data_IF_963695003297
#
_entry.id   IF_963695003297
#
_cell.length_a   1.000
_cell.length_b   1.000
_cell.length_c   1.000
_cell.angle_alpha   90.00
_cell.angle_beta   90.00
_cell.angle_gamma   90.00
#
_symmetry.space_group_name_H-M   'P 1'
#
loop_
_entity.id
_entity.type
_entity.pdbx_description
1 polymer ?
#
# COMPACT_ATOMS: atom_id res chain seq x y z
N UNK A 1 11.16 -19.86 -28.83
CA UNK A 1 10.28 -20.60 -27.72
C UNK A 1 11.19 -20.30 -26.39
N UNK A 2 10.67 -18.83 -26.26
CA UNK A 2 11.11 -18.14 -24.95
C UNK A 2 11.09 -18.51 -23.47
N UNK A 3 11.48 -19.23 -23.09
CA UNK A 3 11.23 -19.45 -21.12
C UNK A 3 11.18 -18.05 -21.18
N UNK A 4 10.11 -17.93 -20.50
CA UNK A 4 9.40 -16.64 -20.49
C UNK A 4 10.06 -16.92 -18.62
N UNK A 5 10.82 -15.71 -18.10
CA UNK A 5 11.59 -15.81 -17.18
C UNK A 5 10.72 -15.37 -16.18
N UNK A 6 10.46 -15.81 -14.92
CA UNK A 6 9.74 -15.26 -13.97
C UNK A 6 9.99 -14.07 -13.22
N UNK A 7 9.11 -13.31 -13.18
CA UNK A 7 9.75 -11.92 -12.44
C UNK A 7 11.11 -11.67 -11.20
N UNK A 8 11.83 -11.26 -11.06
CA UNK A 8 12.42 -11.85 -10.29
C UNK A 8 12.69 -10.73 -9.45
N UNK A 9 11.85 -9.43 -9.63
CA UNK A 9 11.13 -8.21 -8.26
C UNK A 9 10.49 -7.67 -9.07
N UNK A 10 9.79 -6.89 -8.03
CA UNK A 10 8.53 -6.10 -8.22
C UNK A 10 8.61 -5.47 -9.28
N UNK A 11 9.53 -4.90 -9.66
CA UNK A 11 9.58 -3.40 -10.72
C UNK A 11 9.49 -4.29 -12.05
N UNK A 12 10.25 -5.40 -12.01
CA UNK A 12 10.17 -6.60 -13.84
C UNK A 12 9.04 -6.73 -13.97
N UNK A 13 8.27 -7.19 -12.42
CA UNK A 13 7.05 -7.86 -12.61
C UNK A 13 5.88 -6.41 -13.22
N UNK A 14 5.87 -5.66 -12.37
CA UNK A 14 4.95 -3.93 -12.68
C UNK A 14 5.29 -4.17 -14.52
N UNK A 15 6.46 -4.12 -14.98
CA UNK A 15 6.53 -4.13 -16.86
C UNK A 15 6.25 -5.23 -17.17
N UNK A 16 6.16 -6.14 -16.97
CA UNK A 16 6.07 -7.39 -17.50
C UNK A 16 4.23 -7.61 -17.70
N UNK A 17 3.83 -7.46 -16.45
CA UNK A 17 1.92 -7.95 -16.52
C UNK A 17 1.50 -6.58 -16.73
N UNK A 18 1.65 -5.30 -16.34
CA UNK A 18 1.32 -4.18 -16.75
C UNK A 18 1.80 -3.03 -18.03
N UNK A 19 3.19 -3.19 -18.45
CA UNK A 19 3.32 -2.50 -19.29
C UNK A 19 4.28 -1.03 -18.57
N UNK A 20 4.33 -1.41 -17.31
CA UNK A 20 4.48 0.07 -16.57
C UNK A 20 5.90 0.18 -16.48
N UNK A 21 6.82 0.46 -16.98
CA UNK A 21 8.76 1.40 -17.34
C UNK A 21 8.43 1.92 -16.06
N UNK A 22 9.37 1.56 -14.19
CA UNK A 22 9.54 2.11 -13.50
C UNK A 22 10.77 3.10 -13.78
N UNK A 23 10.44 4.73 -13.52
CA UNK A 23 11.38 5.67 -13.11
C UNK A 23 12.51 5.02 -11.84
N UNK A 24 13.55 5.62 -12.09
CA UNK A 24 14.25 5.48 -10.56
C UNK A 24 13.70 5.41 -9.81
N UNK A 25 12.64 6.32 -9.06
CA UNK A 25 12.10 6.66 -8.08
C UNK A 25 10.97 5.14 -7.63
N UNK A 26 10.67 4.50 -8.83
CA UNK A 26 9.59 3.86 -8.75
C UNK A 26 10.54 2.62 -8.19
N UNK A 27 11.73 2.26 -8.89
CA UNK A 27 12.61 1.23 -8.55
C UNK A 27 12.88 0.84 -7.16
N UNK A 28 13.62 2.39 -6.59
CA UNK A 28 13.79 2.67 -5.09
C UNK A 28 12.36 1.94 -4.33
N UNK A 29 11.21 2.35 -4.67
CA UNK A 29 9.84 1.98 -3.86
C UNK A 29 9.70 0.86 -3.91
N UNK A 30 10.14 -0.18 -5.40
CA UNK A 30 9.68 -1.33 -5.22
C UNK A 30 10.75 -2.24 -4.51
N UNK A 31 12.18 -1.54 -4.21
CA UNK A 31 13.23 -2.42 -3.69
C UNK A 31 13.03 -2.23 -2.26
N UNK A 32 12.06 -1.12 -1.55
CA UNK A 32 11.73 -0.90 -0.24
C UNK A 32 10.49 -1.62 0.13
N UNK A 33 9.49 -1.84 -0.66
CA UNK A 33 8.29 -3.14 -0.89
C UNK A 33 8.65 -4.28 -0.48
N UNK A 34 9.73 -4.75 -1.38
CA UNK A 34 10.27 -6.14 -1.33
C UNK A 34 10.97 -6.61 0.05
N UNK A 35 11.70 -5.41 0.65
CA UNK A 35 12.28 -5.40 1.75
C UNK A 35 11.25 -5.67 3.25
N UNK A 36 10.98 -6.87 3.47
CA UNK A 36 9.99 -7.92 4.15
C UNK A 36 10.58 -6.85 5.70
N UNK A 37 11.67 -7.03 5.73
CA UNK A 37 12.24 -6.27 7.46
C UNK A 37 11.67 -5.03 7.46
N UNK A 38 11.60 -4.64 6.33
CA UNK A 38 10.32 -3.04 6.81
C UNK A 38 9.29 -3.25 6.87
N UNK A 39 8.97 -2.94 8.48
CA UNK A 39 7.45 -4.04 8.95
C UNK A 39 6.76 -2.33 8.71
N UNK A 40 7.45 -1.31 9.15
CA UNK A 40 6.60 -0.21 9.02
C UNK A 40 7.05 0.67 8.19
N UNK A 41 6.84 1.22 6.82
CA UNK A 41 7.47 1.68 6.32
C UNK A 41 6.32 3.21 5.42
N UNK A 42 6.64 4.20 5.80
CA UNK A 42 6.06 5.31 5.00
C UNK A 42 6.94 6.08 3.48
N UNK A 43 5.98 6.19 2.57
CA UNK A 43 6.58 6.80 1.45
C UNK A 43 5.56 8.01 1.56
N UNK A 44 6.55 9.23 1.68
CA UNK A 44 6.32 10.35 1.23
C UNK A 44 6.34 10.95 -0.01
N UNK A 45 5.31 10.97 -0.96
CA UNK A 45 5.42 11.29 -1.93
C UNK A 45 4.36 12.31 -2.47
N UNK A 46 4.96 13.54 -3.53
CA UNK A 46 4.01 14.49 -4.40
C UNK A 46 2.80 13.39 -4.93
N UNK A 47 1.63 14.44 -4.87
CA UNK A 47 0.55 14.27 -6.69
C UNK A 47 1.39 13.44 -7.68
N UNK A 48 0.81 13.03 -8.96
CA UNK A 48 1.35 12.50 -9.88
C UNK A 48 2.77 12.17 -9.98
N UNK A 49 3.41 11.27 -9.23
CA UNK A 49 4.27 10.40 -9.72
C UNK A 49 4.27 8.87 -9.55
N UNK A 50 2.83 8.31 -9.79
CA UNK A 50 2.78 7.06 -10.16
C UNK A 50 2.08 6.38 -9.04
N UNK A 51 2.31 7.19 -7.48
CA UNK A 51 2.83 6.37 -6.08
C UNK A 51 1.37 5.36 -6.09
N UNK A 52 0.44 5.67 -6.42
CA UNK A 52 -0.85 5.06 -6.05
C UNK A 52 -0.68 3.52 -7.41
N UNK A 53 -0.35 3.95 -8.49
CA UNK A 53 -0.11 3.10 -9.69
C UNK A 53 1.01 1.60 -8.81
N UNK A 54 1.93 2.07 -8.47
CA UNK A 54 2.57 1.26 -8.15
C UNK A 54 2.68 0.09 -6.95
N UNK A 55 2.30 1.18 -5.77
CA UNK A 55 1.93 1.21 -4.26
C UNK A 55 0.22 0.16 -4.20
N UNK A 56 -0.35 0.67 -4.81
CA UNK A 56 -1.75 0.81 -4.33
C UNK A 56 -2.30 -0.43 -5.62
N UNK A 57 -1.47 -1.04 -6.42
CA UNK A 57 -2.50 -1.96 -7.67
C UNK A 57 -1.47 -2.51 -7.64
N UNK A 58 -0.04 -2.44 -8.45
CA UNK A 58 0.60 -2.89 -8.53
C UNK A 58 1.62 -4.21 -7.60
N UNK A 59 1.56 -3.09 -6.77
CA UNK A 59 2.08 -3.79 -5.11
C UNK A 59 1.44 -5.29 -4.91
N UNK A 60 0.00 -4.76 -4.25
CA UNK A 60 -0.64 -5.41 -3.76
C UNK A 60 -0.79 -6.99 -4.55
N UNK A 61 -1.24 -6.73 -6.11
CA UNK A 61 -0.78 -7.79 -7.17
C UNK A 61 -0.03 -9.01 -6.65
N UNK A 62 0.97 -8.18 -6.58
CA UNK A 62 2.36 -8.71 -6.81
C UNK A 62 2.57 -10.08 -5.27
N UNK A 63 1.94 -9.23 -3.99
CA UNK A 63 1.89 -10.05 -3.29
C UNK A 63 0.79 -10.67 -3.01
N UNK A 64 -0.34 -11.01 -3.47
CA UNK A 64 -1.07 -12.06 -3.82
C UNK A 64 -0.78 -13.04 -4.65
N UNK A 65 -0.28 -12.89 -5.38
CA UNK A 65 0.06 -13.62 -6.37
C UNK A 65 1.18 -14.63 -6.06
N UNK A 66 1.92 -13.91 -5.31
CA UNK A 66 3.17 -14.67 -4.20
C UNK A 66 2.57 -15.66 -3.42
N UNK A 67 1.50 -15.10 -2.51
CA UNK A 67 0.97 -15.17 -1.07
C UNK A 67 -0.76 -15.46 -1.33
N UNK A 68 -1.27 -16.46 -1.86
CA UNK A 68 -2.72 -16.05 -2.20
C UNK A 68 -3.37 -16.42 -0.72
N UNK A 69 -2.48 -17.35 0.31
CA UNK A 69 -3.54 -16.92 1.76
C UNK A 69 -3.02 -15.49 2.55
N UNK A 70 -2.48 -14.79 1.90
CA UNK A 70 -2.68 -13.34 3.09
C UNK A 70 -3.68 -12.60 2.56
N UNK A 71 -4.03 -12.08 3.77
CA UNK A 71 -4.75 -10.79 3.51
C UNK A 71 -4.43 -9.04 3.70
N UNK A 72 -4.88 -8.93 2.69
CA UNK A 72 -4.73 -7.59 2.13
C UNK A 72 -5.57 -6.38 2.80
N UNK A 73 -5.43 -5.58 3.59
CA UNK A 73 -5.73 -4.45 4.14
C UNK A 73 -5.44 -3.21 3.88
N UNK A 74 -6.63 -2.60 2.46
CA UNK A 74 -6.25 -1.26 1.92
C UNK A 74 -7.01 -0.24 2.28
N UNK A 75 -6.78 0.91 3.05
CA UNK A 75 -7.40 2.33 3.34
C UNK A 75 -6.56 2.95 2.63
N UNK A 76 -7.86 3.95 1.63
CA UNK A 76 -7.55 5.28 1.04
C UNK A 76 -8.76 6.24 1.92
N UNK A 77 -8.14 7.98 1.57
CA UNK A 77 -9.05 8.45 2.03
C UNK A 77 -10.81 8.23 2.20
N UNK A 78 -11.25 7.78 0.73
CA UNK A 78 -12.68 7.65 0.01
C UNK A 78 -12.81 6.16 -0.01
N UNK A 79 -14.11 5.94 0.44
CA UNK A 79 -14.37 4.26 0.26
C UNK A 79 -14.41 4.04 -1.59
N UNK A 80 -14.35 5.07 -2.30
CA UNK A 80 -14.48 5.42 -3.85
C UNK A 80 -13.23 4.85 -4.37
N UNK A 81 -12.24 5.64 -3.79
CA UNK A 81 -10.76 5.78 -4.11
C UNK A 81 -10.23 4.48 -3.91
N UNK A 82 -10.72 3.85 -2.64
CA UNK A 82 -10.29 2.30 -1.95
C UNK A 82 -10.69 1.28 -2.81
N UNK A 83 -11.92 1.25 -3.04
CA UNK A 83 -12.71 0.57 -3.81
C UNK A 83 -12.18 0.51 -5.77
N UNK A 84 -11.98 1.86 -6.41
CA UNK A 84 -11.24 1.54 -7.38
C UNK A 84 -10.08 0.80 -7.88
N UNK A 85 -8.89 1.05 -7.01
CA UNK A 85 -7.66 0.82 -6.70
C UNK A 85 -8.05 -1.04 -6.42
N UNK A 86 -8.83 -1.53 -5.57
CA UNK A 86 -9.19 -2.86 -5.34
C UNK A 86 -9.39 -3.37 -6.58
N UNK A 87 -10.67 -2.54 -7.45
CA UNK A 87 -11.21 -3.40 -8.34
C UNK A 87 -9.84 -3.63 -9.59
N UNK A 88 -8.87 -2.42 -9.38
CA UNK A 88 -7.52 -2.65 -10.43
C UNK A 88 -6.43 -3.83 -10.04
N UNK A 89 -6.58 -4.11 -9.14
CA UNK A 89 -5.82 -5.09 -8.51
C UNK A 89 -6.70 -6.30 -8.77
N UNK A 90 -7.92 -6.52 -8.82
CA UNK A 90 -8.58 -7.81 -8.40
C UNK A 90 -8.70 -8.25 -9.79
N UNK A 91 -9.19 -7.30 -11.08
CA UNK A 91 -9.31 -7.60 -12.36
C UNK A 91 -7.99 -7.94 -13.28
N UNK A 92 -6.54 -7.58 -12.29
CA UNK A 92 -5.45 -7.88 -12.91
C UNK A 92 -5.35 -9.58 -12.29
N UNK A 93 -5.97 -10.04 -11.12
CA UNK A 93 -5.64 -11.52 -10.93
C UNK A 93 -6.63 -12.15 -11.71
N UNK A 94 -7.66 -11.43 -12.02
CA UNK A 94 -9.28 -12.34 -13.14
C UNK A 94 -8.84 -12.25 -14.37
N UNK A 95 -8.15 -11.44 -14.99
CA UNK A 95 -8.28 -11.17 -16.23
C UNK A 95 -6.84 -11.05 -17.22
N UNK A 96 -5.70 -11.25 -16.48
CA UNK A 96 -4.69 -10.80 -17.09
C UNK A 96 -3.84 -12.10 -17.18
N UNK A 97 -3.59 -12.62 -18.34
CA UNK A 97 -3.14 -14.30 -18.83
C UNK A 97 -1.78 -13.83 -18.05
N UNK A 98 -0.90 -12.92 -18.77
CA UNK A 98 0.71 -13.02 -18.02
C UNK A 98 0.42 -12.95 -16.54
N UNK A 99 -0.50 -12.23 -15.56
CA UNK A 99 -0.65 -12.79 -14.46
C UNK A 99 -0.42 -14.20 -14.02
N UNK A 100 -1.72 -14.73 -14.93
CA UNK A 100 -2.08 -16.01 -13.89
C UNK A 100 -0.60 -16.81 -15.20
N UNK A 101 0.06 -16.69 -15.89
CA UNK A 101 1.09 -16.99 -16.31
C UNK A 101 2.04 -17.44 -15.21
N UNK A 102 2.46 -16.55 -14.11
CA UNK A 102 3.13 -16.35 -13.04
C UNK A 102 2.81 -17.00 -11.58
N UNK A 103 1.50 -16.97 -11.67
CA UNK A 103 0.80 -16.78 -10.37
C UNK A 103 -0.37 -17.95 -10.84
N UNK A 104 -0.26 -19.21 -11.21
CA UNK A 104 -1.05 -20.09 -11.03
C UNK A 104 -2.10 -20.49 -10.01
N UNK A 105 -1.59 -19.97 -8.67
CA UNK A 105 -2.43 -20.32 -7.71
C UNK A 105 -3.31 -19.36 -7.33
N UNK A 106 -3.15 -18.68 -7.75
CA UNK A 106 -3.66 -17.21 -7.27
C UNK A 106 -5.20 -17.44 -8.21
N UNK A 107 -6.15 -17.90 -8.24
CA UNK A 107 -7.15 -18.13 -8.77
C UNK A 107 -8.64 -17.53 -7.83
N UNK A 108 -9.15 -17.26 -8.17
CA UNK A 108 -10.81 -16.56 -7.61
C UNK A 108 -11.50 -17.49 -7.00
N UNK A 109 -12.01 -17.30 -5.87
CA UNK A 109 -12.74 -17.75 -5.19
C UNK A 109 -14.72 -17.25 -5.17
N UNK A 110 -15.44 -17.36 -5.98
CA UNK A 110 -16.63 -16.86 -6.50
C UNK A 110 -17.28 -16.99 -5.46
N UNK A 111 -17.50 -18.56 -4.91
CA UNK A 111 -18.56 -19.15 -3.78
C UNK A 111 -18.32 -17.72 -2.10
N UNK A 112 -16.81 -17.74 -1.82
CA UNK A 112 -17.01 -16.70 -1.43
C UNK A 112 -17.64 -15.52 -1.12
N UNK A 113 -17.03 -14.56 -2.79
CA UNK A 113 -17.50 -13.83 -3.34
C UNK A 113 -16.17 -12.87 -3.92
N UNK A 114 -16.38 -11.76 -4.73
CA UNK A 114 -16.12 -10.90 -5.85
C UNK A 114 -16.30 -9.60 -6.23
N UNK A 115 -16.60 -9.25 -5.28
CA UNK A 115 -17.27 -7.72 -5.14
C UNK A 115 -16.11 -6.73 -4.69
N UNK A 116 -16.70 -5.42 -5.29
CA UNK A 116 -15.51 -4.16 -5.37
C UNK A 116 -14.76 -3.88 -4.32
N UNK A 117 -15.26 -4.39 -3.36
CA UNK A 117 -14.70 -3.70 -1.81
C UNK A 117 -14.00 -4.79 -0.82
N UNK A 118 -14.15 -5.99 -1.06
CA UNK A 118 -13.92 -7.72 -1.10
C UNK A 118 -14.01 -8.70 -1.98
N UNK A 119 -12.49 -9.20 -1.97
CA UNK A 119 -12.95 -10.53 -2.58
C UNK A 119 -11.83 -11.92 -1.84
N UNK A 120 -11.96 -12.63 -2.59
CA UNK A 120 -11.54 -14.21 -2.13
C UNK A 120 -10.77 -15.05 -2.89
N UNK A 121 -9.52 -15.10 -2.84
CA UNK A 121 -9.34 -16.07 -3.82
C UNK A 121 -8.93 -17.97 -2.91
N UNK A 122 -8.91 -19.04 -3.61
CA UNK A 122 -9.19 -20.32 -3.30
C UNK A 122 -7.90 -20.41 -2.48
N UNK A 123 -7.83 -20.98 -1.26
CA UNK A 123 -7.19 -21.30 -0.47
C UNK A 123 -7.39 -22.82 0.33
N UNK A 124 -6.15 -22.82 0.82
CA UNK A 124 -6.40 -24.52 1.04
C UNK A 124 -6.89 -24.62 2.97
N UNK A 125 -7.06 -23.72 3.51
CA UNK A 125 -7.94 -23.84 4.69
C UNK A 125 -9.29 -23.24 4.56
N UNK A 126 -10.29 -24.19 4.74
CA UNK A 126 -11.21 -23.53 4.81
C UNK A 126 -11.73 -23.02 6.16
N UNK A 127 -11.28 -23.26 6.72
CA UNK A 127 -11.68 -22.16 8.28
C UNK A 127 -11.49 -20.68 8.31
N UNK A 128 -10.37 -20.57 7.47
CA UNK A 128 -10.38 -18.73 7.27
C UNK A 128 -11.25 -18.23 6.05
N UNK A 129 -12.05 -17.41 6.97
CA UNK A 129 -13.21 -16.01 7.07
C UNK A 129 -12.33 -15.20 6.26
N UNK A 130 -11.41 -14.58 6.22
CA UNK A 130 -10.93 -13.21 6.35
C UNK A 130 -10.94 -13.44 4.71
N UNK A 131 -10.94 -12.25 3.99
CA UNK A 131 -10.77 -11.95 2.66
C UNK A 131 -9.29 -11.71 2.32
N UNK A 132 -8.84 -12.12 1.11
CA UNK A 132 -7.78 -12.16 0.49
C UNK A 132 -7.50 -10.91 0.30
N UNK A 133 -8.57 -9.88 0.14
CA UNK A 133 -8.13 -8.04 -0.28
C UNK A 133 -9.21 -7.50 0.49
N UNK A 134 -9.38 -7.05 1.38
CA UNK A 134 -11.01 -5.97 1.18
C UNK A 134 -9.87 -4.53 1.67
N UNK A 135 -11.12 -3.52 0.74
CA UNK A 135 -10.81 -1.94 1.36
C UNK A 135 -11.59 -0.95 1.83
N UNK A 136 -11.20 -0.14 2.24
CA UNK A 136 -12.46 0.95 2.75
C UNK A 136 -11.71 2.06 2.84
N UNK A 137 -12.29 3.22 3.51
CA UNK A 137 -11.89 4.58 3.16
C UNK A 137 -11.68 4.77 5.01
N UNK A 138 -11.07 6.01 5.02
CA UNK A 138 -10.89 6.44 6.19
C UNK A 138 -12.65 6.34 7.13
N UNK A 139 -12.29 5.64 8.35
CA UNK A 139 -13.28 5.52 8.91
C UNK A 139 -13.87 4.82 8.83
N UNK A 140 -13.61 3.91 7.42
CA UNK A 140 -15.09 2.48 7.20
C UNK A 140 -14.79 1.40 7.83
N UNK A 141 -15.89 0.82 7.58
CA UNK A 141 -15.79 -1.01 8.43
C UNK A 141 -14.87 -1.83 7.85
N UNK A 142 -13.22 -1.64 8.51
CA UNK A 142 -12.15 -2.58 8.76
C UNK A 142 -12.13 -3.34 9.98
N UNK A 143 -12.77 -3.48 10.88
CA UNK A 143 -13.05 -4.37 11.79
C UNK A 143 -13.57 -5.41 11.72
N UNK A 144 -12.99 -6.55 13.12
CA UNK A 144 -13.06 -7.89 13.11
C UNK A 144 -12.33 -8.86 11.98
N UNK A 145 -11.24 -8.05 11.46
CA UNK A 145 -10.30 -8.86 10.27
C UNK A 145 -9.01 -8.44 10.61
N UNK A 146 -8.01 -9.75 10.12
CA UNK A 146 -6.61 -9.26 10.46
C UNK A 146 -6.09 -9.17 9.53
N UNK A 147 -4.92 -9.05 9.18
CA UNK A 147 -4.09 -8.91 8.10
C UNK A 147 -2.68 -8.48 8.05
N UNK A 148 -1.57 -9.59 7.33
CA UNK A 148 -0.58 -9.74 7.43
C UNK A 148 0.23 -8.40 6.62
N UNK A 149 -0.46 -7.92 5.80
CA UNK A 149 -0.42 -6.62 5.04
C UNK A 149 -1.19 -5.45 4.77
N UNK A 150 -1.07 -4.28 5.33
CA UNK A 150 -1.48 -3.18 5.71
C UNK A 150 -1.29 -2.32 4.75
N UNK A 151 -2.42 -1.38 3.67
CA UNK A 151 -1.54 -0.19 3.08
C UNK A 151 -2.93 1.08 3.62
N UNK A 152 -2.11 2.35 3.82
CA UNK A 152 -2.95 3.26 4.24
C UNK A 152 -2.34 4.02 3.15
N UNK A 153 -3.31 4.69 1.85
CA UNK A 153 -3.05 5.15 0.86
C UNK A 153 -3.49 6.26 0.42
N UNK A 154 -2.89 7.55 0.52
CA UNK A 154 -2.98 9.53 0.68
C UNK A 154 -4.53 9.23 1.46
N UNK A 155 -4.80 9.23 2.41
CA UNK A 155 -5.43 9.46 3.60
C UNK A 155 -6.08 10.39 4.31
N UNK A 156 -4.81 11.71 3.53
CA UNK A 156 -5.14 12.91 4.21
C UNK A 156 -5.44 13.66 3.46
N UNK A 157 -6.23 14.64 3.22
CA UNK A 157 -6.33 15.76 2.68
C UNK A 157 -6.27 16.57 3.30
N UNK A 158 -6.86 17.96 2.49
CA UNK A 158 -6.75 19.83 3.02
C UNK A 158 -7.99 19.44 4.57
N UNK A 159 -9.33 19.02 4.27
CA UNK A 159 -9.92 19.03 5.13
C UNK A 159 -10.16 18.40 6.30
N UNK A 160 -9.24 17.01 6.58
CA UNK A 160 -8.88 15.90 7.51
C UNK A 160 -7.60 16.68 8.04
N UNK A 161 -6.75 17.34 7.44
CA UNK A 161 -5.94 18.18 8.38
C UNK A 161 -5.67 19.30 8.56
N UNK A 162 -6.94 20.48 8.31
CA UNK A 162 -7.08 21.89 8.56
C UNK A 162 -6.98 22.01 9.94
N UNK A 163 -7.57 21.29 11.32
CA UNK A 163 -7.36 21.72 12.56
C UNK A 163 -6.57 20.48 13.23
N UNK A 164 -6.54 20.76 14.40
CA UNK A 164 -5.48 19.88 15.60
C UNK A 164 -6.76 18.65 15.45
N UNK A 165 -7.68 18.84 15.77
CA UNK A 165 -9.08 17.78 16.76
C UNK A 165 -9.19 17.14 15.22
N UNK A 166 -9.27 17.22 13.66
CA UNK A 166 -9.22 16.26 12.57
C UNK A 166 -7.98 15.77 12.44
N UNK A 167 -6.64 16.11 12.46
CA UNK A 167 -5.34 15.26 12.41
C UNK A 167 -5.48 14.43 13.92
N UNK A 168 -5.75 15.05 15.28
CA UNK A 168 -5.81 13.86 15.86
C UNK A 168 -6.71 12.70 15.97
N UNK A 169 -8.20 13.05 15.40
CA UNK A 169 -8.69 12.27 14.60
C UNK A 169 -8.73 11.10 13.75
N UNK A 170 -7.88 11.08 12.95
CA UNK A 170 -7.07 10.56 12.00
C UNK A 170 -6.18 9.35 12.25
N UNK A 171 -5.01 9.88 13.25
CA UNK A 171 -3.96 9.59 14.06
C UNK A 171 -4.74 8.62 15.17
N UNK A 172 -5.50 9.06 15.97
CA UNK A 172 -6.67 7.59 16.78
C UNK A 172 -7.14 7.04 15.91
N UNK A 173 -7.91 7.01 14.76
CA UNK A 173 -8.31 6.32 14.04
C UNK A 173 -7.18 5.08 13.60
N UNK A 174 -6.00 5.70 13.40
CA UNK A 174 -4.57 4.40 12.92
C UNK A 174 -4.64 3.78 13.85
N UNK A 175 -4.43 4.81 15.07
CA UNK A 175 -3.21 3.98 15.74
C UNK A 175 -4.31 2.78 16.93
N UNK A 176 -5.24 3.04 17.05
CA UNK A 176 -6.40 2.38 18.01
C UNK A 176 -7.41 0.99 16.69
N UNK A 177 -7.21 1.85 15.26
CA UNK A 177 -8.53 1.16 14.95
C UNK A 177 -7.78 0.40 13.47
N UNK A 178 -6.39 0.99 12.69
CA UNK A 178 -5.73 0.51 11.51
C UNK A 178 -4.91 -0.59 11.91
N UNK A 179 -3.91 -0.55 12.45
CA UNK A 179 -2.94 -1.00 13.55
C UNK A 179 -3.55 -2.28 14.59
N UNK A 180 -4.34 -1.69 14.77
CA UNK A 180 -4.93 -3.10 15.71
C UNK A 180 -4.65 -3.94 14.75
N UNK A 181 -5.58 -3.72 13.34
CA UNK A 181 -6.06 -5.51 12.50
C UNK A 181 -4.62 -5.73 11.83
N UNK A 182 -3.55 -5.15 12.22
CA UNK A 182 -2.25 -5.60 11.48
C UNK A 182 -1.88 -6.96 12.48
N UNK A 183 -1.23 -8.13 12.05
CA UNK A 183 -0.79 -8.83 12.80
C UNK A 183 0.57 -8.43 13.41
N UNK A 184 0.95 -8.94 14.83
CA UNK A 184 2.09 -8.85 15.38
C UNK A 184 3.54 -8.53 14.31
N UNK A 185 4.59 -7.83 14.33
CA UNK A 185 5.95 -8.17 13.50
C UNK A 185 6.32 -9.45 13.59
N UNK A 186 6.39 -10.30 14.83
CA UNK A 186 7.04 -11.80 14.92
C UNK A 186 6.27 -12.72 13.99
N UNK A 187 4.61 -12.07 13.86
CA UNK A 187 4.27 -12.90 12.92
C UNK A 187 4.29 -12.75 11.54
N UNK A 188 5.07 -11.54 11.34
CA UNK A 188 5.35 -11.14 9.37
C UNK A 188 4.34 -9.66 9.49
N UNK A 189 3.50 -9.52 10.48
CA UNK A 189 2.81 -8.40 10.11
C UNK A 189 3.38 -7.43 9.93
N UNK A 190 2.94 -6.68 8.78
CA UNK A 190 3.76 -5.28 8.21
C UNK A 190 2.44 -4.12 7.55
N UNK A 191 3.03 -3.03 7.64
CA UNK A 191 2.07 -1.73 7.46
C UNK A 191 2.79 -0.80 6.64
N UNK A 192 2.53 -0.21 5.14
CA UNK A 192 2.53 0.61 4.33
C UNK A 192 2.10 1.84 4.33
N UNK A 193 2.39 2.97 4.14
CA UNK A 193 1.44 4.41 4.25
C UNK A 193 2.26 4.63 2.94
N UNK A 194 1.78 5.25 1.95
CA UNK A 194 2.07 6.18 0.99
C UNK A 194 0.78 7.58 0.57
N UNK A 195 1.70 8.13 0.67
CA UNK A 195 0.81 9.45 0.63
C UNK A 195 1.71 10.82 0.15
N UNK A 196 0.79 11.92 0.04
CA UNK A 196 1.30 13.64 -0.10
C UNK A 196 0.97 14.18 1.32
N UNK A 197 1.87 14.80 1.87
CA UNK A 197 1.47 15.79 3.29
C UNK A 197 1.01 16.73 2.80
N UNK A 198 0.08 16.88 3.93
CA UNK A 198 -1.15 18.25 3.60
C UNK A 198 -0.83 19.41 4.94
N UNK A 199 -0.33 18.86 6.42
CA UNK A 199 0.27 19.38 7.49
C UNK A 199 1.62 19.12 8.01
N UNK A 200 2.21 20.04 8.52
CA UNK A 200 3.26 19.72 9.27
C UNK A 200 3.01 18.13 10.55
N UNK A 201 2.56 18.34 11.03
CA UNK A 201 1.78 18.04 11.89
C UNK A 201 0.43 16.88 11.61
N UNK A 202 0.38 16.34 10.80
CA UNK A 202 -0.41 15.23 9.90
C UNK A 202 -0.28 13.68 10.44
N UNK A 203 -0.56 12.60 10.17
CA UNK A 203 -0.50 11.58 10.24
C UNK A 203 0.88 10.74 10.30
N UNK A 204 1.54 11.53 8.97
CA UNK A 204 2.80 11.23 8.99
C UNK A 204 3.57 11.68 9.81
N UNK A 205 3.84 12.40 10.18
CA UNK A 205 4.06 12.97 11.65
C UNK A 205 4.16 12.11 12.85
N UNK A 206 2.90 11.87 13.38
CA UNK A 206 3.16 10.87 14.16
C UNK A 206 3.62 9.35 13.63
N UNK A 207 3.67 8.73 12.66
CA UNK A 207 3.96 7.79 11.82
C UNK A 207 5.93 7.65 12.18
N UNK A 208 6.31 8.64 12.02
CA UNK A 208 7.58 8.93 12.05
C UNK A 208 8.35 8.61 13.41
N UNK A 209 7.15 9.82 14.55
CA UNK A 209 7.45 9.45 15.83
C UNK A 209 7.00 8.20 16.76
N UNK A 210 6.35 7.36 15.67
CA UNK A 210 6.39 5.58 15.91
C UNK A 210 7.14 4.92 15.68
N UNK A 211 8.58 5.35 15.25
CA UNK A 211 9.73 4.68 14.36
C UNK A 211 9.20 4.07 13.37
N UNK A 212 8.22 4.65 12.60
CA UNK A 212 8.09 4.15 11.11
C UNK A 212 9.45 4.33 10.57
N UNK A 213 10.37 4.06 9.26
CA UNK A 213 10.57 3.96 8.63
C UNK A 213 10.61 4.89 7.26
N UNK A 214 10.75 6.34 7.17
CA UNK A 214 10.32 6.97 6.20
C UNK A 214 10.90 7.83 4.91
N UNK A 215 10.62 7.28 4.20
CA UNK A 215 11.28 7.79 2.82
C UNK A 215 10.01 8.95 1.79
N UNK A 216 11.23 10.25 1.79
CA UNK A 216 10.64 11.12 1.20
C UNK A 216 11.02 11.34 0.06
N UNK A 217 9.96 11.46 -0.97
CA UNK A 217 10.99 12.23 -1.80
C UNK A 217 10.33 13.46 -2.02
N UNK A 218 11.30 14.76 -2.64
CA UNK A 218 11.07 15.87 -2.50
C UNK A 218 10.13 16.36 -3.51
N UNK A 219 8.97 17.28 -3.39
CA UNK A 219 8.44 17.69 -4.57
C UNK A 219 9.15 18.58 -5.94
N UNK A 220 9.88 17.99 -6.64
CA UNK A 220 10.20 18.20 -7.48
C UNK A 220 10.70 16.95 -8.23
N UNK A 221 10.48 17.02 -9.91
CA UNK A 221 10.93 16.26 -11.09
C UNK A 221 12.39 17.03 -11.14
N UNK A 222 13.12 16.10 -10.37
CA UNK A 222 14.68 17.17 -10.75
C UNK A 222 15.35 17.96 -10.43
N UNK A 223 15.05 18.34 -9.07
CA UNK A 223 16.18 19.72 -8.73
C UNK A 223 15.32 20.30 -7.44
N UNK A 224 16.12 20.07 -6.38
CA UNK A 224 16.35 20.51 -5.08
C UNK A 224 15.37 20.13 -3.72
N UNK A 225 15.43 20.55 -2.47
CA UNK A 225 14.72 19.89 -1.30
C UNK A 225 13.79 21.66 -0.92
N UNK A 226 13.30 22.20 -1.82
CA UNK A 226 13.30 23.58 -1.24
C UNK A 226 11.56 23.99 -1.23
N UNK A 227 11.09 22.72 -2.32
CA UNK A 227 9.58 22.99 -2.78
C UNK A 227 8.41 22.64 -2.04
N UNK A 228 8.59 21.49 -1.04
CA UNK A 228 7.91 20.97 -0.19
C UNK A 228 8.15 21.57 1.22
N UNK A 229 7.03 22.46 1.91
CA UNK A 229 7.10 22.94 2.98
C UNK A 229 7.31 22.18 4.21
N UNK A 230 7.08 20.81 4.39
CA UNK A 230 6.74 20.14 5.30
C UNK A 230 7.76 18.53 5.30
N UNK A 231 8.98 18.51 4.28
CA UNK A 231 9.76 17.47 4.45
C UNK A 231 10.69 17.63 5.33
N UNK A 232 11.49 19.14 5.49
CA UNK A 232 12.27 19.66 6.30
C UNK A 232 12.03 19.40 8.05
N UNK A 233 10.58 18.98 8.86
CA UNK A 233 10.44 19.20 9.29
C UNK A 233 10.07 17.72 10.25
N UNK A 234 10.27 16.54 9.56
CA UNK A 234 10.82 15.18 9.47
C UNK A 234 12.20 14.75 10.32
N UNK A 235 11.57 13.88 11.58
CA UNK A 235 13.29 13.62 12.12
C UNK A 235 14.18 13.25 10.94
N UNK A 236 15.43 13.73 11.31
CA UNK A 236 16.49 13.41 10.10
C UNK A 236 16.99 12.00 10.28
N UNK A 237 16.89 11.32 11.32
CA UNK A 237 17.35 9.93 11.63
C UNK A 237 16.83 9.23 10.78
N UNK A 238 15.50 9.04 10.67
CA UNK A 238 14.38 8.34 10.09
C UNK A 238 13.91 8.97 8.48
N UNK A 239 14.69 9.80 7.87
CA UNK A 239 14.44 10.68 6.74
C UNK A 239 15.08 9.95 5.62
N UNK A 240 14.71 9.24 4.67
CA UNK A 240 15.88 8.83 3.36
C UNK A 240 15.08 9.85 2.47
N UNK A 241 16.59 10.76 2.24
CA UNK A 241 16.67 11.40 1.22
C UNK A 241 17.27 11.20 -0.42
N UNK A 242 16.43 11.86 -1.30
CA UNK A 242 16.44 11.59 -3.04
C UNK A 242 17.04 12.94 -3.37
N UNK A 243 18.24 12.56 -4.04
CA UNK A 243 18.47 13.71 -4.77
C UNK A 243 18.28 14.11 -6.04
#
# INVERSE_FOLDING_TARGET
MLRKLSPASLAQYGEYVHGFKPAPHHRLWCDLLEDTTLQRLLIVAPPDHAKTTWVSVVWPAWEIGRDPALHFGHVCNTATQAQANSIAVRDTVRDSELYGEIFPAAKPDYLKGWANHRWYLQRKNPGDKDPTYVCAGLYGPILGRRFKLGLLDDIMDEENSATHLQREKVVRWISTTFMSRILPAHEGGRAVGVMTRWHELDVARWMAEQGWVVVHMPMRGYGGKALCPFCAKLPPEQTLHFE
#
